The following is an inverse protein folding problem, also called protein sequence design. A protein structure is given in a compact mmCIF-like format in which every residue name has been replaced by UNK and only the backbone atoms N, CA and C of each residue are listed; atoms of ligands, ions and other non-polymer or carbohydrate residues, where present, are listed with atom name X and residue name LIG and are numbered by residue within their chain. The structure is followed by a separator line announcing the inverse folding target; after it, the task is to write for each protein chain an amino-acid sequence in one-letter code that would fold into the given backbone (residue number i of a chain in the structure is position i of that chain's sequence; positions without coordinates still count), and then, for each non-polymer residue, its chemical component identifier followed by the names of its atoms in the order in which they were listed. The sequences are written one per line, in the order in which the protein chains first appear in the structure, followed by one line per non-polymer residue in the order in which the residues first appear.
data_IF_778089039687
#
_entry.id   IF_778089039687
#
_cell.length_a   1.000
_cell.length_b   1.000
_cell.length_c   1.000
_cell.angle_alpha   90.00
_cell.angle_beta   90.00
_cell.angle_gamma   90.00
#
_symmetry.space_group_name_H-M   'P 1'
#
loop_
_entity.id
_entity.type
_entity.pdbx_description
1 polymer ?
#
# COMPACT_ATOMS: atom_id res chain seq x y z
N UNK A 1 13.60 5.46 -10.64
CA UNK A 1 12.74 5.67 -9.38
C UNK A 1 12.37 4.94 -8.77
N UNK A 2 12.51 4.78 -7.94
CA UNK A 2 11.92 3.85 -7.11
C UNK A 2 10.87 3.85 -6.97
N UNK A 3 10.08 2.65 -6.82
CA UNK A 3 8.30 2.77 -6.73
C UNK A 3 7.90 2.70 -5.20
N UNK A 4 7.37 3.71 -4.46
CA UNK A 4 7.00 4.05 -3.09
C UNK A 4 5.89 3.98 -3.28
N UNK A 5 4.87 2.80 -4.15
CA UNK A 5 3.47 2.93 -3.86
C UNK A 5 2.72 1.92 -2.62
N UNK A 6 3.68 0.43 -3.01
CA UNK A 6 3.65 -0.50 -2.52
C UNK A 6 4.02 -0.23 -0.57
N UNK A 7 4.87 0.51 -0.05
CA UNK A 7 5.37 0.82 0.91
C UNK A 7 4.47 1.61 1.66
N UNK A 8 3.96 2.99 1.19
CA UNK A 8 2.84 4.29 1.02
C UNK A 8 1.99 3.86 1.48
N UNK A 9 1.00 2.73 0.78
CA UNK A 9 -0.21 2.47 1.01
C UNK A 9 0.38 1.13 1.80
N UNK A 10 0.79 0.61 2.21
CA UNK A 10 1.33 -0.60 3.59
C UNK A 10 1.16 0.29 4.62
N UNK A 11 1.60 1.22 4.78
CA UNK A 11 1.63 2.31 6.12
C UNK A 11 0.13 2.85 6.18
N UNK A 12 -0.41 3.15 4.94
CA UNK A 12 -1.45 3.81 5.24
C UNK A 12 -2.26 3.01 5.67
N UNK A 13 -2.63 1.55 5.47
CA UNK A 13 -3.47 0.53 5.63
C UNK A 13 -3.85 0.14 6.92
N UNK A 14 -2.00 0.16 7.50
CA UNK A 14 -1.79 0.26 8.77
C UNK A 14 -2.45 0.87 9.83
N UNK A 15 -2.15 2.55 9.61
CA UNK A 15 -2.16 3.30 10.09
C UNK A 15 -3.98 3.52 10.24
N UNK A 16 -5.10 3.39 8.94
CA UNK A 16 -6.34 2.88 8.93
C UNK A 16 -6.78 2.31 10.23
N UNK A 17 -6.10 0.58 10.16
CA UNK A 17 -6.19 -0.08 11.16
C UNK A 17 -5.92 0.11 12.77
N UNK A 18 -4.99 0.92 12.77
CA UNK A 18 -3.96 1.43 14.04
C UNK A 18 -5.56 2.23 14.00
N UNK A 19 -5.86 3.53 13.90
CA UNK A 19 -6.81 4.06 14.35
C UNK A 19 -8.40 3.82 14.59
N UNK A 20 -9.20 2.56 13.84
CA UNK A 20 -10.07 1.73 13.75
C UNK A 20 -9.92 0.62 15.31
N UNK A 21 -8.83 0.23 15.81
CA UNK A 21 -8.65 -0.20 17.18
C UNK A 21 -8.62 0.86 18.52
N UNK A 22 -8.02 1.94 17.78
CA UNK A 22 -8.01 2.62 18.76
C UNK A 22 -9.38 3.79 19.06
N UNK A 23 -10.22 3.80 18.40
CA UNK A 23 -11.16 4.29 18.20
C UNK A 23 -10.86 6.11 18.11
N UNK A 24 -10.03 5.87 16.94
CA UNK A 24 -9.68 7.40 16.70
C UNK A 24 -10.46 7.24 15.06
N UNK A 25 -10.51 8.93 15.19
CA UNK A 25 -10.92 9.39 13.56
C UNK A 25 -9.42 9.33 12.24
N UNK A 26 -9.69 7.87 11.40
CA UNK A 26 -8.62 8.51 10.27
C UNK A 26 -8.89 9.85 9.14
N UNK A 27 -8.22 10.51 8.60
CA UNK A 27 -8.02 11.19 7.28
C UNK A 27 -7.16 11.44 6.53
N UNK A 28 -7.75 11.87 5.25
CA UNK A 28 -6.56 11.67 4.27
C UNK A 28 -5.29 12.97 4.59
N UNK A 29 -6.07 13.98 5.28
CA UNK A 29 -5.02 14.68 5.95
C UNK A 29 -4.29 14.18 7.29
N UNK A 30 -4.85 13.12 8.07
CA UNK A 30 -3.73 12.47 9.18
C UNK A 30 -3.14 11.40 8.44
N UNK A 31 -3.89 11.05 7.22
CA UNK A 31 -2.37 10.29 6.88
C UNK A 31 -1.55 11.10 6.16
N UNK A 32 -1.54 11.79 5.15
CA UNK A 32 -0.53 12.58 4.53
C UNK A 32 0.13 13.04 5.36
N UNK A 33 0.31 14.01 6.93
CA UNK A 33 1.30 13.82 8.06
C UNK A 33 1.71 13.05 8.46
N UNK A 34 1.21 11.79 8.79
CA UNK A 34 1.23 10.78 9.34
C UNK A 34 2.66 10.08 8.61
N UNK A 35 2.22 10.16 6.74
CA UNK A 35 3.22 9.53 5.93
C UNK A 35 4.19 10.22 5.38
N UNK A 36 4.38 11.66 5.67
CA UNK A 36 5.20 12.87 5.47
C UNK A 36 4.83 13.11 3.61
N UNK A 37 3.81 12.29 3.52
CA UNK A 37 3.61 12.62 1.65
C UNK A 37 2.35 13.20 1.22
N UNK A 38 2.86 13.71 0.30
CA UNK A 38 2.10 14.64 -0.92
C UNK A 38 1.12 14.33 -0.67
N UNK A 39 -0.26 14.73 -0.06
CA UNK A 39 -1.90 14.37 -0.33
C UNK A 39 -2.43 14.17 -1.36
N UNK A 40 -1.77 14.70 -2.53
CA UNK A 40 -2.48 14.08 -3.68
C UNK A 40 -2.01 12.70 -4.04
N UNK A 41 -1.17 12.43 -3.65
CA UNK A 41 -0.66 10.98 -3.77
C UNK A 41 -1.04 9.60 -3.06
N UNK A 42 -1.24 10.17 -1.92
CA UNK A 42 -2.52 9.53 -0.68
C UNK A 42 -3.74 9.13 -1.82
N UNK A 43 -4.13 10.50 -1.77
CA UNK A 43 -5.30 10.25 -3.27
C UNK A 43 -5.46 9.67 -4.39
N UNK A 44 -4.52 9.51 -4.86
CA UNK A 44 -4.07 8.51 -5.93
C UNK A 44 -4.02 6.97 -5.40
N UNK A 45 -3.18 6.81 -4.35
CA UNK A 45 -3.38 5.56 -3.63
C UNK A 45 -4.91 4.83 -3.00
N UNK A 46 -5.31 6.00 -2.76
CA UNK A 46 -6.60 5.65 -2.42
C UNK A 46 -7.79 5.19 -3.44
N UNK A 47 -7.57 5.71 -4.44
CA UNK A 47 -8.41 4.63 -5.20
C UNK A 47 -8.35 3.56 -6.04
N UNK A 48 -7.51 3.07 -5.98
CA UNK A 48 -6.83 1.31 -6.26
C UNK A 48 -7.71 0.46 -4.72
N UNK A 49 -7.31 1.16 -4.15
CA UNK A 49 -8.11 0.43 -2.19
C UNK A 49 -9.02 0.79 -2.45
N UNK A 50 -9.57 1.58 -2.55
CA UNK A 50 -11.24 2.03 -2.54
C UNK A 50 -12.29 1.00 -3.70
N UNK A 51 -11.54 1.08 -5.09
CA UNK A 51 -11.97 0.03 -5.86
C UNK A 51 -11.94 -1.26 -5.04
N UNK A 52 -10.71 -1.90 -4.74
CA UNK A 52 -10.66 -3.27 -4.25
C UNK A 52 -11.67 -3.59 -2.80
N UNK A 53 -12.19 -2.42 -2.56
CA UNK A 53 -12.96 -3.21 -1.15
C UNK A 53 -11.99 -3.13 0.07
N UNK A 54 -10.42 -2.26 0.24
CA UNK A 54 -9.26 -2.78 1.59
C UNK A 54 -9.47 -1.37 1.84
N UNK A 55 -10.04 -0.55 1.28
CA UNK A 55 -10.75 0.89 2.43
C UNK A 55 -12.18 1.25 1.88
N UNK A 56 -12.37 2.36 2.80
CA UNK A 56 -13.88 2.71 2.55
C UNK A 56 -13.53 4.41 3.33
N UNK A 57 -13.98 5.38 2.49
CA UNK A 57 -14.25 7.04 2.47
C UNK A 57 -15.44 7.17 2.97
N UNK A 58 -15.35 7.67 3.69
CA UNK A 58 -17.38 8.44 3.98
C UNK A 58 -16.82 10.47 3.22
N UNK A 59 -17.70 10.45 2.76
CA UNK A 59 -17.38 12.05 2.34
C UNK A 59 -18.04 12.89 3.50
N UNK A 60 -17.75 14.19 3.55
CA UNK A 60 -18.41 15.31 4.54
C UNK A 60 -17.62 15.98 5.81
N UNK A 61 -18.27 16.73 6.12
CA UNK A 61 -18.08 17.21 8.02
C UNK A 61 -17.46 16.67 8.63
N UNK A 62 -17.78 15.22 8.85
CA UNK A 62 -17.89 13.93 9.45
C UNK A 62 -16.90 12.50 8.42
N UNK A 63 -15.93 13.04 7.99
CA UNK A 63 -15.72 12.21 6.75
C UNK A 63 -14.47 11.43 7.37
N UNK A 64 -14.51 10.52 7.51
CA UNK A 64 -13.56 8.88 7.48
C UNK A 64 -13.18 8.10 6.61
N UNK A 65 -11.68 7.13 6.99
CA UNK A 65 -11.57 6.51 6.06
C UNK A 65 -11.39 5.21 7.09
N UNK A 66 -11.50 4.33 6.71
CA UNK A 66 -11.97 2.84 7.73
C UNK A 66 -11.35 1.79 6.64
N UNK A 67 -11.29 0.29 7.48
CA UNK A 67 -11.18 -0.89 6.64
C UNK A 67 -11.99 -1.33 5.99
N UNK A 68 -12.32 -1.58 4.74
CA UNK A 68 -13.71 -1.78 4.08
C UNK A 68 -13.97 -3.45 4.25
N UNK A 69 -12.94 -4.10 4.95
CA UNK A 69 -13.12 -5.75 5.47
C UNK A 69 -12.45 -5.91 6.48
N UNK A 70 -12.82 -6.65 7.63
CA UNK A 70 -11.78 -7.04 8.39
C UNK A 70 -10.41 -7.16 8.27
N UNK A 71 -9.78 -6.83 9.36
CA UNK A 71 -8.06 -6.69 9.03
C UNK A 71 -7.34 -8.38 9.38
N UNK A 72 -8.10 -8.88 9.39
CA UNK A 72 -7.69 -10.75 9.39
C UNK A 72 -7.96 -11.32 7.96
N UNK A 73 -9.30 -10.88 6.68
CA UNK A 73 -8.92 -10.96 5.31
C UNK A 73 -8.25 -9.94 5.08
N UNK A 74 -7.47 -8.84 5.35
CA UNK A 74 -6.84 -8.49 4.07
C UNK A 74 -5.53 -8.97 4.50
N UNK A 75 -4.73 -9.07 3.04
CA UNK A 75 -3.28 -9.85 2.90
C UNK A 75 -3.01 -8.56 2.48
N UNK A 76 -1.34 -8.64 2.93
CA UNK A 76 -0.58 -7.62 2.40
C UNK A 76 -0.49 -7.52 0.66
N UNK A 77 -0.77 -8.94 -0.01
CA UNK A 77 -0.85 -9.15 -1.35
C UNK A 77 -1.83 -8.73 -1.67
N UNK A 78 -2.97 -8.55 -1.14
CA UNK A 78 -4.37 -7.43 -2.04
C UNK A 78 -3.46 -5.88 -1.66
N UNK A 79 -2.92 -5.37 -0.92
CA UNK A 79 -2.71 -3.94 -0.73
C UNK A 79 -1.69 -3.50 -1.77
N UNK A 80 -0.34 -4.86 -2.33
CA UNK A 80 0.32 -4.60 -3.25
C UNK A 80 -0.19 -5.20 -5.00
N UNK A 81 -0.97 -5.69 -4.68
CA UNK A 81 -1.98 -5.95 -5.82
C UNK A 81 -2.71 -4.75 -6.22
N UNK A 82 -3.24 -4.25 -5.42
CA UNK A 82 -4.08 -2.98 -5.73
C UNK A 82 -3.23 -1.96 -6.06
N UNK A 83 -2.48 -1.52 -5.73
CA UNK A 83 -1.71 -0.13 -5.86
C UNK A 83 -0.39 -0.24 -7.40
N UNK A 84 -0.01 -1.49 -7.08
CA UNK A 84 1.45 -1.70 -8.58
C UNK A 84 0.62 -2.02 -9.68
N UNK A 85 -0.98 -2.64 -9.46
CA UNK A 85 -1.57 -3.13 -10.58
C UNK A 85 -0.81 -3.89 -11.91
N UNK A 86 -0.46 -3.36 -13.09
CA UNK A 86 -0.06 -3.93 -13.69
C UNK A 86 1.43 -4.16 -14.13
N UNK A 87 2.40 -3.41 -13.27
CA UNK A 87 3.74 -3.05 -13.05
C UNK A 87 4.43 -4.36 -12.75
N UNK A 88 4.89 -5.24 -13.45
CA UNK A 88 5.79 -5.44 -13.66
C UNK A 88 7.08 -5.53 -12.61
N UNK A 89 7.20 -6.49 -11.37
CA UNK A 89 8.42 -6.19 -10.50
C UNK A 89 9.61 -6.02 -11.29
N UNK A 90 10.10 -6.64 -12.25
CA UNK A 90 11.10 -6.14 -12.89
C UNK A 90 11.00 -5.69 -14.53
N UNK A 91 11.26 -4.86 -15.29
CA UNK A 91 11.57 -4.58 -16.44
C UNK A 91 12.34 -5.08 -17.29
N UNK A 92 11.36 -5.77 -18.86
CA UNK A 92 12.23 -6.64 -19.48
C UNK A 92 12.71 -5.96 -20.62
N UNK A 93 13.59 -5.84 -21.13
CA UNK A 93 14.76 -5.39 -21.99
C UNK A 93 13.70 -5.01 -23.60
N UNK A 94 14.05 -4.22 -24.38
CA UNK A 94 13.22 -4.37 -25.33
C UNK A 94 13.73 -5.47 -26.10
N UNK A 95 12.85 -5.91 -27.23
CA UNK A 95 13.27 -6.96 -28.04
C UNK A 95 14.58 -6.27 -29.12
N UNK A 96 15.47 -7.40 -29.22
CA UNK A 96 16.61 -7.64 -30.10
C UNK A 96 16.82 -8.75 -31.18
N UNK A 97 17.16 -7.94 -32.03
CA UNK A 97 17.24 -9.16 -33.30
C UNK A 97 17.71 -10.64 -33.13
N UNK A 98 17.36 -11.74 -33.13
CA UNK A 98 17.76 -13.07 -32.99
C UNK A 98 19.09 -13.30 -33.76
N UNK A 99 20.38 -12.76 -33.28
CA UNK A 99 21.68 -12.86 -33.85
C UNK A 99 22.41 -14.23 -33.31
N UNK A 100 21.91 -14.67 -32.40
CA UNK A 100 22.39 -16.31 -31.76
C UNK A 100 21.40 -16.48 -31.11
N UNK A 101 21.82 -17.84 -30.28
CA UNK A 101 20.54 -18.68 -29.53
C UNK A 101 19.95 -17.46 -28.30
N UNK A 102 21.53 -17.25 -27.82
CA UNK A 102 20.98 -15.84 -26.50
C UNK A 102 19.80 -14.76 -27.07
N UNK A 103 20.27 -14.12 -27.60
CA UNK A 103 19.89 -13.17 -28.31
C UNK A 103 18.45 -13.48 -28.73
N UNK A 104 18.01 -14.83 -29.19
CA UNK A 104 16.63 -15.27 -29.98
C UNK A 104 15.80 -15.67 -28.67
N UNK A 105 16.51 -16.16 -27.48
CA UNK A 105 15.68 -16.09 -26.15
C UNK A 105 15.47 -15.77 -24.88
N UNK A 106 16.79 -15.05 -24.59
CA UNK A 106 17.25 -13.82 -23.57
C UNK A 106 15.98 -13.30 -22.82
N UNK A 107 15.19 -12.68 -24.14
CA UNK A 107 13.68 -12.25 -24.00
C UNK A 107 12.44 -12.70 -23.03
N UNK A 108 12.25 -14.08 -23.41
CA UNK A 108 11.15 -15.11 -22.88
C UNK A 108 11.57 -15.35 -21.42
N UNK A 109 13.24 -15.68 -21.18
CA UNK A 109 13.87 -16.79 -20.45
C UNK A 109 13.29 -15.69 -18.82
N UNK A 110 13.92 -14.15 -19.88
CA UNK A 110 13.90 -12.88 -18.49
C UNK A 110 12.46 -13.11 -18.16
N UNK A 111 11.68 -13.05 -18.76
CA UNK A 111 10.02 -12.75 -18.42
C UNK A 111 9.89 -14.84 -17.37
N UNK A 112 9.95 -14.94 -17.67
CA UNK A 112 9.77 -16.23 -16.83
C UNK A 112 10.41 -16.06 -15.88
N UNK A 113 11.92 -15.75 -15.41
CA UNK A 113 12.51 -15.92 -13.75
C UNK A 113 11.53 -14.55 -13.51
N UNK A 114 11.36 -13.76 -14.00
CA UNK A 114 10.94 -12.07 -13.37
C UNK A 114 9.23 -12.64 -12.95
N UNK A 115 8.26 -13.76 -13.76
CA UNK A 115 7.42 -14.03 -13.08
C UNK A 115 7.04 -14.63 -12.12
N UNK A 116 8.40 -15.68 -11.98
CA UNK A 116 9.11 -16.47 -10.77
C UNK A 116 9.10 -15.61 -9.62
N UNK A 117 9.49 -15.05 -9.86
CA UNK A 117 10.00 -13.87 -8.94
C UNK A 117 9.37 -13.04 -8.15
N UNK A 118 8.39 -12.82 -9.33
CA UNK A 118 6.87 -12.05 -8.71
C UNK A 118 5.99 -13.03 -7.76
N UNK A 119 5.68 -14.24 -8.21
CA UNK A 119 4.89 -14.86 -7.57
C UNK A 119 5.58 -15.50 -6.37
N UNK A 120 7.03 -15.17 -6.72
CA UNK A 120 7.40 -15.83 -5.06
C UNK A 120 7.42 -14.70 -3.56
N UNK A 121 7.31 -13.45 -3.98
CA UNK A 121 7.07 -12.47 -3.79
C UNK A 121 5.63 -12.22 -3.05
N UNK A 122 4.74 -12.27 -4.18
CA UNK A 122 3.48 -12.35 -3.72
C UNK A 122 2.98 -13.32 -3.11
N UNK A 123 3.61 -14.94 -2.41
CA UNK A 123 3.07 -15.90 -2.13
C UNK A 123 3.87 -15.72 -0.60
N UNK A 124 4.80 -14.60 -0.55
CA UNK A 124 5.30 -14.10 0.97
C UNK A 124 4.01 -13.32 1.67
N UNK A 125 3.38 -12.48 0.66
CA UNK A 125 2.65 -10.85 1.35
C UNK A 125 1.67 -11.90 1.28
N UNK A 126 0.97 -12.73 0.38
CA UNK A 126 -0.34 -13.26 1.00
C UNK A 126 -0.09 -14.14 2.37
N UNK A 127 0.86 -14.38 2.70
CA UNK A 127 0.83 -14.72 4.34
C UNK A 127 0.80 -14.09 5.39
N UNK A 128 1.09 -12.65 5.09
CA UNK A 128 0.93 -11.61 6.11
C UNK A 128 -0.41 -10.67 6.11
N UNK A 129 -1.46 -11.00 6.90
CA UNK A 129 -2.84 -10.06 7.22
C UNK A 129 -2.11 -8.76 7.19
N UNK A 130 -3.16 -7.94 7.19
CA UNK A 130 -3.20 -6.09 8.00
C UNK A 130 -3.32 -6.77 9.61
N UNK A 131 -4.01 -7.33 9.92
CA UNK A 131 -4.20 -8.18 11.62
C UNK A 131 -2.77 -8.53 12.24
N UNK A 132 -2.20 -9.32 11.89
CA UNK A 132 -0.97 -9.86 11.65
C UNK A 132 0.20 -8.74 11.46
N UNK A 133 0.31 -8.08 10.75
CA UNK A 133 1.10 -7.27 10.43
C UNK A 133 1.21 -6.02 11.47
N UNK A 134 0.09 -5.52 11.87
CA UNK A 134 -0.44 -4.41 13.04
C UNK A 134 0.32 -5.03 14.08
N UNK A 135 0.12 -6.50 14.80
CA UNK A 135 0.44 -6.49 16.12
C UNK A 135 2.00 -6.79 16.01
N UNK A 136 2.49 -7.69 14.89
CA UNK A 136 4.03 -6.92 14.71
C UNK A 136 4.39 -5.54 14.73
N UNK A 137 3.91 -4.82 14.15
CA UNK A 137 4.29 -3.56 13.96
C UNK A 137 4.39 -2.81 15.59
N UNK A 138 3.26 -3.33 16.36
CA UNK A 138 3.28 -2.92 18.07
C UNK A 138 3.82 -2.88 18.92
N UNK A 139 4.48 -4.66 18.75
CA UNK A 139 5.41 -5.38 19.33
C UNK A 139 6.60 -4.52 19.60
N UNK A 140 7.28 -3.72 18.25
CA UNK A 140 8.48 -2.89 18.21
C UNK A 140 8.89 -1.80 18.61
N UNK A 141 10.19 -1.90 19.07
CA UNK A 141 10.45 -0.53 19.73
C UNK A 141 9.91 0.68 19.30
N UNK A 142 9.00 1.57 20.39
CA UNK A 142 8.21 2.61 20.27
C UNK A 142 8.75 4.06 20.83
N UNK A 143 10.44 4.30 21.10
CA UNK A 143 11.12 4.95 21.90
C UNK A 143 10.88 6.12 20.67
N UNK A 144 10.61 5.95 19.98
CA UNK A 144 10.90 7.65 18.98
C UNK A 144 9.74 8.02 18.04
N UNK A 145 8.10 7.49 18.91
CA UNK A 145 7.11 7.72 18.07
C UNK A 145 6.56 9.72 18.53
N UNK A 146 6.48 10.29 17.59
CA UNK A 146 6.18 11.75 17.98
C UNK A 146 4.27 11.09 18.04
N UNK A 147 3.54 12.03 18.80
CA UNK A 147 2.39 12.35 18.69
C UNK A 147 1.70 12.80 17.76
N UNK A 148 0.71 12.24 16.85
CA UNK A 148 -0.17 12.65 16.05
C UNK A 148 -1.13 14.18 16.67
N UNK A 149 -1.02 15.58 15.93
CA UNK A 149 -1.71 16.62 16.02
C UNK A 149 -3.07 16.41 16.35
N UNK A 150 -4.12 17.06 17.14
CA UNK A 150 -5.36 17.14 16.81
C UNK A 150 -5.34 18.02 16.27
N UNK A 151 -6.39 17.32 14.72
CA UNK A 151 -6.45 18.29 14.00
C UNK A 151 -7.79 18.39 13.92
N UNK A 152 -8.83 18.53 14.81
CA UNK A 152 -10.16 19.19 14.52
C UNK A 152 -10.23 20.20 14.84
N UNK A 153 -9.36 21.24 14.66
CA UNK A 153 -9.47 22.03 14.51
C UNK A 153 -9.60 23.31 13.38
N UNK A 154 -9.50 22.98 12.40
CA UNK A 154 -9.31 23.40 10.82
C UNK A 154 -10.84 23.26 9.96
N UNK A 155 -11.70 22.94 10.25
CA UNK A 155 -12.89 22.97 9.71
C UNK A 155 -13.88 23.72 10.18
N UNK A 156 -13.75 24.95 11.59
CA UNK A 156 -14.43 25.81 11.88
C UNK A 156 -14.01 27.32 11.42
N UNK A 157 -13.76 27.59 9.96
CA UNK A 157 -14.02 28.79 8.92
C UNK A 157 -14.20 28.65 7.79
N UNK A 158 -15.22 28.22 7.51
CA UNK A 158 -16.04 28.72 5.92
C UNK A 158 -17.34 28.53 6.06
#
# INVERSE_FOLDING_TARGET
MLDYRFPTALQMVLSVAMAEQSGERSTSAILAYGLEANPSFIRKLMVPLTRDGIIVSTLGRNGSIHLGRPAETITLRDIYVSVIEDKKLWASRPDVPARCVVSANACWYFKSIADEAEQASLAVLAQHTVASALEKVKKADTSGCDPVPEMDGLHKKA
#
